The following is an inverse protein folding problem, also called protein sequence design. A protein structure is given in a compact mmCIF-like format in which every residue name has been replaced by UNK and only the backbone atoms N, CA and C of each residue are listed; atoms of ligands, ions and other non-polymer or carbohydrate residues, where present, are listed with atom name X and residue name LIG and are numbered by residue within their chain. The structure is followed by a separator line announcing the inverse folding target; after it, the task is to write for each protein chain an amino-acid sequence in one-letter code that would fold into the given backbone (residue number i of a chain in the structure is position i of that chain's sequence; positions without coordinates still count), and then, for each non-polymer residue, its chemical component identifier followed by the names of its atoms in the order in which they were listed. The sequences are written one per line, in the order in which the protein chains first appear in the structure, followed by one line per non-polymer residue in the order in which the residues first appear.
data_IF_617335970271
#
_entry.id   IF_617335970271
#
_cell.length_a   1.000
_cell.length_b   1.000
_cell.length_c   1.000
_cell.angle_alpha   90.00
_cell.angle_beta   90.00
_cell.angle_gamma   90.00
#
_symmetry.space_group_name_H-M   'P 1'
#
loop_
_entity.id
_entity.type
_entity.pdbx_description
1 polymer ?
#
# COMPACT_ATOMS: atom_id res chain seq x y z
N UNK A 1 17.02 13.05 -14.62
CA UNK A 1 15.45 12.36 -14.35
C UNK A 1 15.59 11.34 -13.25
N UNK A 2 14.73 11.24 -12.59
CA UNK A 2 14.16 10.09 -11.63
C UNK A 2 13.27 8.62 -11.68
N UNK A 3 13.42 7.94 -10.98
CA UNK A 3 12.76 7.00 -11.27
C UNK A 3 11.74 7.03 -11.84
N UNK A 4 11.10 7.18 -11.00
CA UNK A 4 9.40 7.37 -11.48
C UNK A 4 9.30 8.21 -12.91
N UNK A 5 9.67 9.20 -12.88
CA UNK A 5 10.00 9.91 -14.21
C UNK A 5 10.26 9.34 -15.73
N UNK A 6 11.67 8.61 -14.96
CA UNK A 6 12.03 7.15 -16.24
C UNK A 6 10.42 6.33 -16.08
N UNK A 7 10.39 5.76 -15.30
CA UNK A 7 8.91 4.59 -15.52
C UNK A 7 8.12 4.97 -16.09
N UNK A 8 7.41 5.95 -15.83
CA UNK A 8 6.08 6.87 -16.74
C UNK A 8 6.89 6.91 -18.21
N UNK A 9 8.19 8.04 -18.27
CA UNK A 9 8.03 7.95 -19.86
C UNK A 9 8.34 6.94 -20.67
N UNK A 10 9.12 5.67 -19.86
CA UNK A 10 9.31 4.34 -20.28
C UNK A 10 8.33 3.83 -20.94
N UNK A 11 7.05 3.47 -20.11
CA UNK A 11 5.96 3.51 -20.06
C UNK A 11 4.85 3.77 -21.49
N UNK A 12 5.06 5.13 -20.78
CA UNK A 12 4.23 5.87 -22.45
C UNK A 12 4.41 5.62 -23.92
N UNK A 13 6.05 5.46 -24.00
CA UNK A 13 7.15 5.13 -25.32
C UNK A 13 6.42 3.50 -25.82
N UNK A 14 6.26 2.88 -24.75
CA UNK A 14 5.85 1.34 -25.08
C UNK A 14 4.55 1.07 -25.68
N UNK A 15 3.78 1.88 -25.12
CA UNK A 15 2.05 1.68 -25.47
C UNK A 15 1.98 2.17 -26.29
N UNK A 16 3.49 3.47 -26.62
CA UNK A 16 3.39 3.81 -28.52
C UNK A 16 3.50 3.27 -29.26
N UNK A 17 4.18 1.67 -29.00
CA UNK A 17 4.77 0.83 -29.84
C UNK A 17 6.08 1.06 -29.94
N UNK A 18 7.04 1.63 -29.60
CA UNK A 18 8.75 2.04 -29.05
C UNK A 18 9.17 0.67 -28.84
N UNK A 19 9.84 -0.25 -29.34
CA UNK A 19 10.45 -1.38 -29.05
C UNK A 19 11.81 -0.99 -28.59
N UNK A 20 12.20 0.39 -28.22
CA UNK A 20 13.48 0.22 -27.21
C UNK A 20 12.68 0.85 -26.32
N UNK A 21 11.69 1.24 -26.40
CA UNK A 21 10.85 1.39 -24.76
C UNK A 21 11.35 0.56 -23.30
N UNK A 22 11.93 1.40 -22.20
CA UNK A 22 11.90 0.16 -21.06
C UNK A 22 12.91 1.15 -19.70
N UNK A 23 13.08 0.77 -18.69
CA UNK A 23 13.48 0.54 -18.15
C UNK A 23 15.13 0.45 -18.02
N UNK A 24 16.07 0.99 -17.15
CA UNK A 24 17.22 0.54 -17.24
C UNK A 24 17.58 0.63 -15.48
N UNK A 25 16.70 -0.35 -14.73
CA UNK A 25 17.53 -0.19 -13.52
C UNK A 25 18.76 -0.27 -12.79
N UNK A 26 19.66 -0.03 -13.66
CA UNK A 26 21.35 0.18 -12.99
C UNK A 26 21.19 1.75 -12.65
N UNK A 27 20.39 2.37 -13.38
CA UNK A 27 20.98 3.64 -13.78
C UNK A 27 19.92 4.87 -12.15
N UNK A 28 19.29 3.50 -11.61
CA UNK A 28 18.27 3.89 -10.49
C UNK A 28 18.66 3.51 -9.40
N UNK A 29 19.87 2.91 -9.24
CA UNK A 29 20.46 1.56 -8.17
C UNK A 29 20.00 2.09 -6.82
N UNK A 30 20.22 3.86 -6.47
CA UNK A 30 20.26 3.95 -5.34
C UNK A 30 18.35 4.57 -4.92
N UNK A 31 17.93 4.52 -5.99
CA UNK A 31 16.22 4.48 -5.80
C UNK A 31 15.70 3.37 -5.37
N UNK A 32 15.83 2.57 -5.91
CA UNK A 32 15.71 0.35 -5.54
C UNK A 32 16.34 0.00 -4.05
N UNK A 33 15.63 -0.38 -3.80
CA UNK A 33 13.97 -0.95 -4.16
C UNK A 33 12.67 -0.21 -3.75
N UNK A 34 11.70 -0.28 -4.64
CA UNK A 34 10.39 0.15 -4.65
C UNK A 34 9.39 -1.11 -3.61
N UNK A 35 8.97 0.01 -3.02
CA UNK A 35 7.64 -0.67 -1.89
C UNK A 35 6.32 -0.43 -2.71
N UNK A 36 5.81 -1.41 -3.51
CA UNK A 36 4.27 -0.74 -4.08
C UNK A 36 3.15 -1.41 -2.98
N UNK A 37 1.99 -0.61 -2.86
CA UNK A 37 0.67 -1.09 -2.55
C UNK A 37 -0.30 -1.30 -4.14
N UNK A 38 -0.03 -2.49 -3.98
CA UNK A 38 -1.74 -2.60 -5.08
C UNK A 38 -2.95 -3.60 -4.80
N UNK A 39 -4.01 -3.97 -5.88
CA UNK A 39 -4.76 -4.31 -5.68
C UNK A 39 -4.58 -6.19 -5.71
N UNK A 40 -5.18 -7.01 -4.64
CA UNK A 40 -5.29 -8.37 -5.14
C UNK A 40 -5.84 -9.13 -6.21
N UNK A 41 -5.82 -8.23 -6.89
CA UNK A 41 -6.95 -8.39 -8.80
C UNK A 41 -5.42 -9.38 -9.19
N UNK A 42 -5.84 -10.37 -9.64
CA UNK A 42 -5.37 -11.48 -10.16
C UNK A 42 -4.25 -11.03 -11.60
N UNK A 43 -5.09 -10.30 -12.14
CA UNK A 43 -4.69 -9.34 -13.34
C UNK A 43 -3.63 -8.89 -13.34
N UNK A 44 -3.41 -7.74 -12.38
CA UNK A 44 -2.14 -7.56 -12.06
C UNK A 44 -0.86 -7.84 -11.93
N UNK A 45 -0.74 -9.54 -11.86
CA UNK A 45 0.50 -10.27 -11.14
C UNK A 45 1.85 -10.21 -12.31
N UNK A 46 1.09 -10.48 -13.64
CA UNK A 46 2.25 -10.18 -15.05
C UNK A 46 2.25 -8.81 -15.17
N UNK A 47 1.09 -8.00 -15.36
CA UNK A 47 0.87 -7.02 -15.96
C UNK A 47 1.84 -5.75 -14.83
N UNK A 48 2.19 -5.81 -13.78
CA UNK A 48 2.61 -4.63 -12.85
C UNK A 48 4.17 -4.54 -12.99
N UNK A 49 4.78 -5.86 -12.51
CA UNK A 49 6.18 -5.41 -12.83
C UNK A 49 6.67 -5.81 -14.29
N UNK A 50 5.73 -5.97 -15.52
CA UNK A 50 6.19 -5.28 -16.80
C UNK A 50 6.27 -3.72 -17.02
N UNK A 51 4.95 -3.64 -16.41
CA UNK A 51 4.09 -1.96 -17.07
C UNK A 51 5.68 -1.23 -16.32
N UNK A 52 5.89 -1.41 -14.72
CA UNK A 52 7.23 -0.83 -14.21
C UNK A 52 8.24 -0.98 -14.52
N UNK A 53 8.68 -1.94 -15.55
CA UNK A 53 10.18 -2.46 -15.37
C UNK A 53 11.20 -2.53 -14.82
N UNK A 54 10.07 -2.87 -13.25
CA UNK A 54 11.36 -2.85 -11.82
C UNK A 54 11.27 -4.51 -11.70
N UNK A 55 12.88 -4.96 -11.80
CA UNK A 55 13.19 -6.46 -11.77
C UNK A 55 12.37 -6.92 -10.56
N UNK A 56 12.30 -8.16 -10.25
CA UNK A 56 11.43 -8.99 -8.98
C UNK A 56 12.17 -8.67 -7.37
N UNK A 57 13.44 -8.70 -7.56
CA UNK A 57 14.24 -8.41 -6.53
C UNK A 57 13.92 -7.16 -6.07
N UNK A 58 13.87 -6.14 -6.65
CA UNK A 58 13.83 -4.90 -6.20
C UNK A 58 12.44 -4.40 -6.06
N UNK A 59 11.33 -5.22 -6.55
CA UNK A 59 10.16 -4.92 -5.94
C UNK A 59 9.38 -5.51 -4.87
N UNK A 60 9.28 -5.02 -3.71
CA UNK A 60 8.70 -5.04 -2.58
C UNK A 60 7.17 -4.88 -2.72
N UNK A 61 6.62 -6.02 -3.28
CA UNK A 61 5.14 -5.88 -3.48
C UNK A 61 4.14 -6.13 -2.50
N UNK A 62 3.44 -5.34 -1.69
CA UNK A 62 1.77 -5.74 -0.88
C UNK A 62 0.77 -5.36 -2.14
N UNK A 63 -0.17 -6.43 -1.03
CA UNK A 63 -1.66 -6.28 -2.05
C UNK A 63 -2.77 -6.42 -0.75
N UNK A 64 -3.25 -5.66 -1.15
CA UNK A 64 -4.97 -5.94 -0.16
C UNK A 64 -5.89 -5.42 -1.41
N UNK A 65 -7.15 -5.68 -1.02
CA UNK A 65 -7.96 -5.41 -1.30
C UNK A 65 -8.02 -4.14 -1.90
N UNK A 66 -8.48 -3.45 -2.87
CA UNK A 66 -8.42 -2.77 -3.66
C UNK A 66 -7.24 -1.50 -3.01
N UNK A 67 -6.22 -1.80 -3.06
CA UNK A 67 -5.15 -0.96 -2.51
C UNK A 67 -5.60 0.00 -1.32
N UNK A 68 -6.41 -0.78 -0.43
CA UNK A 68 -6.93 0.58 0.73
C UNK A 68 -5.81 0.61 1.73
N UNK A 69 -5.82 1.87 2.35
CA UNK A 69 -5.13 2.52 3.37
C UNK A 69 -6.34 3.00 4.40
N UNK A 70 -6.76 2.77 5.17
CA UNK A 70 -7.96 2.97 6.42
C UNK A 70 -7.31 4.07 7.85
N UNK A 71 -6.19 3.66 7.76
CA UNK A 71 -5.95 4.52 8.89
C UNK A 71 -4.00 4.77 8.78
N UNK A 72 -3.47 5.90 9.13
CA UNK A 72 -1.84 6.17 9.13
C UNK A 72 -1.29 4.86 10.24
N UNK A 73 -2.21 4.26 11.17
CA UNK A 73 -1.62 3.38 12.04
C UNK A 73 -2.44 2.09 12.00
N UNK A 74 -2.75 1.52 10.70
CA UNK A 74 -3.39 0.32 10.26
C UNK A 74 -2.46 -0.95 10.10
N UNK A 75 -2.89 -2.16 9.78
CA UNK A 75 -1.99 -3.07 9.36
C UNK A 75 -1.28 -3.00 8.12
N UNK A 76 -1.76 -2.95 6.98
CA UNK A 76 -1.17 -2.44 6.19
C UNK A 76 0.03 -1.34 6.07
N UNK A 77 -0.32 -0.16 6.79
CA UNK A 77 0.58 1.36 6.90
C UNK A 77 1.85 -0.05 7.72
N UNK A 78 1.67 -0.22 8.66
CA UNK A 78 2.68 -1.11 9.75
C UNK A 78 3.58 -1.74 8.30
N UNK A 79 2.91 -2.62 7.31
CA UNK A 79 3.62 -3.33 6.64
C UNK A 79 4.48 -2.56 5.66
N UNK A 80 3.86 -1.54 5.30
CA UNK A 80 4.44 -0.24 4.02
C UNK A 80 5.84 -0.29 5.34
N UNK A 81 5.62 0.30 6.26
CA UNK A 81 6.90 0.89 6.89
C UNK A 81 7.69 0.07 7.28
N UNK A 82 7.48 -1.50 7.72
CA UNK A 82 8.45 -2.38 7.66
C UNK A 82 9.17 -2.62 5.99
N UNK A 83 8.69 -2.81 4.90
CA UNK A 83 9.15 -2.67 3.94
C UNK A 83 10.16 -1.42 3.01
N UNK A 84 9.79 -0.42 4.03
CA UNK A 84 10.87 0.65 4.04
C UNK A 84 12.04 0.66 5.11
N UNK A 85 12.04 0.37 6.51
CA UNK A 85 12.66 -0.04 7.62
C UNK A 85 13.59 -0.85 7.63
N UNK A 86 12.71 -2.02 7.13
CA UNK A 86 13.69 -3.79 7.32
C UNK A 86 14.11 -3.86 6.07
N UNK A 87 13.10 -4.13 5.20
CA UNK A 87 13.34 -4.16 3.70
C UNK A 87 14.30 -3.31 2.72
N UNK A 88 14.14 -1.90 3.02
CA UNK A 88 15.35 -1.13 2.72
C UNK A 88 14.51 0.08 1.52
N UNK A 89 13.13 -0.38 1.35
CA UNK A 89 12.02 0.17 0.10
C UNK A 89 12.35 2.29 0.55
N UNK A 90 12.77 2.37 -0.93
CA UNK A 90 13.44 3.78 -0.64
C UNK A 90 11.96 4.75 -1.49
N UNK A 91 11.62 3.83 -2.20
CA UNK A 91 10.07 5.02 -2.48
C UNK A 91 9.03 4.04 -2.85
N UNK A 92 8.08 5.16 -2.19
CA UNK A 92 6.31 4.36 -2.16
C UNK A 92 5.45 4.25 -3.38
N UNK A 93 4.98 3.00 -3.78
CA UNK A 93 3.69 3.19 -5.01
C UNK A 93 2.79 2.58 -4.55
N UNK A 94 1.54 3.99 -4.45
CA UNK A 94 -0.06 3.26 -4.17
C UNK A 94 -0.17 3.03 -5.57
N UNK A 95 -1.10 1.72 -5.95
CA UNK A 95 -1.17 1.33 -7.83
C UNK A 95 -2.35 1.19 -7.81
N UNK A 96 -3.29 1.78 -8.10
CA UNK A 96 -4.54 1.50 -8.36
C UNK A 96 -4.97 0.96 -9.94
N UNK A 97 -6.00 0.62 -10.55
CA UNK A 97 -5.99 -0.23 -11.80
C UNK A 97 -7.58 0.29 -11.97
N UNK A 98 -8.03 0.51 -13.66
CA UNK A 98 -9.03 0.64 -14.42
C UNK A 98 -10.11 -0.86 -14.17
N UNK A 99 -11.23 -0.71 -14.03
CA UNK A 99 -12.31 -2.21 -13.76
C UNK A 99 -11.91 -2.73 -12.26
N UNK A 100 -11.56 -1.73 -11.74
CA UNK A 100 -11.72 -2.45 -10.11
C UNK A 100 -12.76 -3.21 -9.21
N UNK A 101 -12.94 -4.47 -9.36
CA UNK A 101 -14.35 -4.97 -8.79
C UNK A 101 -14.46 -4.45 -7.23
N UNK A 102 -13.67 -4.02 -6.25
CA UNK A 102 -13.72 -3.86 -5.39
C UNK A 102 -13.96 -2.52 -5.43
N UNK A 103 -13.66 -1.18 -5.99
CA UNK A 103 -14.37 -0.18 -6.17
C UNK A 103 -16.24 -0.33 -6.56
N UNK A 104 -15.97 -1.27 -7.61
CA UNK A 104 -17.53 -1.15 -8.32
C UNK A 104 -18.84 -2.05 -7.31
N UNK A 105 -18.20 -2.52 -6.01
CA UNK A 105 -19.08 -3.37 -5.06
C UNK A 105 -19.64 -2.10 -4.53
N UNK A 106 -21.09 -1.76 -3.90
CA UNK A 106 -21.35 -1.03 -3.06
C UNK A 106 -21.81 -1.66 -1.89
N UNK A 107 -22.06 -1.31 -0.79
CA UNK A 107 -22.44 -2.10 0.85
C UNK A 107 -23.19 -3.05 0.39
N UNK A 108 -24.08 -2.78 -0.45
CA UNK A 108 -25.65 -4.04 -0.23
C UNK A 108 -25.18 -5.16 -0.98
N UNK A 109 -24.19 -5.05 -2.42
CA UNK A 109 -23.70 -5.52 -2.88
C UNK A 109 -23.20 -6.67 -2.36
N UNK A 110 -22.07 -5.93 -1.28
CA UNK A 110 -20.71 -6.82 -0.42
C UNK A 110 -21.55 -7.38 0.34
N UNK A 111 -23.18 -6.81 1.13
CA UNK A 111 -23.28 -7.74 2.40
C UNK A 111 -24.13 -8.95 1.78
N UNK A 112 -25.00 -8.86 -0.06
CA UNK A 112 -25.53 -9.84 -0.33
C UNK A 112 -24.43 -11.16 -1.10
N UNK A 113 -23.35 -10.44 -1.50
CA UNK A 113 -22.16 -11.18 -1.65
C UNK A 113 -21.70 -11.90 -0.57
N UNK A 114 -21.84 -11.51 0.74
CA UNK A 114 -20.76 -12.28 1.56
C UNK A 114 -22.48 -13.24 2.50
N UNK A 115 -23.21 -12.96 1.78
CA UNK A 115 -24.92 -13.85 2.91
C UNK A 115 -24.35 -15.23 1.15
N UNK A 116 -24.03 -14.80 -0.03
CA UNK A 116 -24.08 -15.65 -0.21
C UNK A 116 -22.92 -16.79 -0.39
N UNK A 117 -22.34 -16.12 0.30
CA UNK A 117 -21.00 -17.42 0.67
C UNK A 117 -21.24 -17.92 2.18
N UNK A 118 -22.34 -17.56 2.78
CA UNK A 118 -22.32 -17.81 4.11
C UNK A 118 -22.62 -17.42 5.42
N UNK A 119 -22.41 -16.02 5.30
CA UNK A 119 -21.69 -15.12 6.27
C UNK A 119 -22.75 -13.93 6.21
N UNK A 120 -23.65 -14.05 7.90
CA UNK A 120 -25.06 -13.88 7.73
C UNK A 120 -24.76 -12.04 8.41
N UNK A 121 -25.78 -11.49 7.63
CA UNK A 121 -25.47 -9.70 8.32
C UNK A 121 -25.24 -9.15 9.31
N UNK A 122 -25.47 -9.94 10.97
CA UNK A 122 -25.37 -9.77 12.34
C UNK A 122 -23.84 -9.97 12.47
N UNK A 123 -23.05 -10.85 11.59
CA UNK A 123 -21.57 -11.36 11.80
C UNK A 123 -21.00 -9.82 11.27
N UNK A 124 -21.02 -9.33 10.55
CA UNK A 124 -20.79 -8.03 9.97
C UNK A 124 -20.21 -6.71 11.08
N UNK A 125 -19.82 -6.38 10.29
CA UNK A 125 -19.52 -4.84 11.42
C UNK A 125 -20.52 -3.95 10.84
N UNK A 126 -21.25 -2.88 11.97
CA UNK A 126 -22.50 -2.37 11.54
C UNK A 126 -21.83 -1.24 10.98
N UNK A 127 -20.61 -0.54 10.85
CA UNK A 127 -19.98 0.40 9.82
C UNK A 127 -19.40 -0.32 8.42
N UNK A 128 -19.58 -1.23 7.90
CA UNK A 128 -19.32 -1.58 6.78
C UNK A 128 -18.34 -1.10 5.46
N UNK A 129 -19.10 -0.01 5.84
CA UNK A 129 -18.59 1.41 4.56
C UNK A 129 -16.50 1.35 4.95
N UNK A 130 -16.99 1.66 6.51
CA UNK A 130 -15.61 2.66 7.22
C UNK A 130 -14.87 1.23 7.19
N UNK A 131 -15.19 0.03 7.81
CA UNK A 131 -14.47 -1.38 7.93
C UNK A 131 -13.93 -1.57 6.44
N UNK A 132 -14.69 -1.96 5.93
CA UNK A 132 -13.78 -2.93 4.20
C UNK A 132 -13.53 -1.52 3.89
N UNK A 133 -13.08 -0.20 4.12
CA UNK A 133 -12.50 0.78 3.27
C UNK A 133 -13.25 1.13 1.85
N UNK A 134 -14.80 1.07 1.47
CA UNK A 134 -15.35 1.24 0.08
C UNK A 134 -15.40 2.53 -0.24
N UNK A 135 -15.13 2.51 -1.31
CA UNK A 135 -14.62 4.23 -2.44
C UNK A 135 -15.12 3.33 -3.66
N UNK A 136 -15.78 4.98 -4.18
CA UNK A 136 -16.16 5.20 -5.47
C UNK A 136 -15.23 5.58 -6.54
N UNK A 137 -14.29 5.65 -6.34
CA UNK A 137 -13.13 6.29 -7.33
C UNK A 137 -12.10 5.76 -7.51
N UNK A 138 -11.57 4.60 -8.35
CA UNK A 138 -9.92 3.96 -8.36
C UNK A 138 -8.93 5.49 -8.64
N UNK A 139 -9.48 6.77 -8.33
CA UNK A 139 -8.36 7.58 -9.15
C UNK A 139 -8.36 7.91 -7.41
N UNK A 140 -9.16 8.47 -7.03
CA UNK A 140 -9.47 9.42 -5.41
C UNK A 140 -9.38 8.32 -4.14
N UNK A 141 -9.41 6.90 -4.52
CA UNK A 141 -8.28 5.81 -3.83
C UNK A 141 -7.00 6.46 -4.06
N UNK A 142 -6.39 5.91 -5.16
CA UNK A 142 -5.38 6.07 -4.86
C UNK A 142 -4.61 7.19 -4.24
N UNK A 143 -5.02 8.68 -4.78
CA UNK A 143 -5.30 9.71 -3.88
C UNK A 143 -5.01 10.05 -2.15
N UNK A 144 -6.12 9.47 -2.17
CA UNK A 144 -6.65 9.53 -0.47
C UNK A 144 -5.56 8.54 0.27
N UNK A 145 -5.04 7.25 -0.10
CA UNK A 145 -4.34 5.97 -0.11
C UNK A 145 -2.47 7.04 0.04
N UNK A 146 -2.28 7.58 -0.46
CA UNK A 146 -0.91 8.73 -0.72
C UNK A 146 -1.25 9.36 0.43
N UNK A 147 -2.12 10.17 0.47
CA UNK A 147 -2.22 11.39 2.00
C UNK A 147 -2.13 10.85 3.01
N UNK A 148 -2.81 9.51 3.14
CA UNK A 148 -3.26 8.55 4.62
C UNK A 148 -1.38 8.49 4.77
N UNK A 149 -0.71 7.99 3.83
CA UNK A 149 0.83 7.27 3.95
C UNK A 149 1.56 8.49 4.34
N UNK A 150 1.75 9.64 3.94
CA UNK A 150 2.29 10.62 4.01
C UNK A 150 1.99 11.32 5.38
N UNK A 151 0.73 11.09 5.70
CA UNK A 151 0.68 11.54 7.09
C UNK A 151 0.94 10.68 8.22
N UNK A 152 1.30 10.11 7.81
CA UNK A 152 1.56 8.53 8.96
C UNK A 152 3.00 8.95 9.71
N UNK A 153 2.95 9.17 10.74
CA UNK A 153 4.06 8.83 11.57
C UNK A 153 5.32 7.47 11.39
N UNK A 154 4.76 6.79 10.86
CA UNK A 154 5.85 5.46 10.69
C UNK A 154 6.54 5.54 9.39
N UNK A 155 6.27 6.46 8.27
CA UNK A 155 6.91 6.98 7.06
C UNK A 155 7.91 7.95 7.28
N UNK A 156 8.89 7.84 6.92
CA UNK A 156 9.70 8.94 6.94
C UNK A 156 9.71 9.86 5.48
N UNK A 157 9.77 11.57 6.41
CA UNK A 157 9.44 12.36 5.36
C UNK A 157 10.42 12.49 4.28
N UNK A 158 11.39 11.42 3.92
CA UNK A 158 11.86 11.74 3.26
C UNK A 158 11.77 10.56 1.99
N UNK A 159 11.03 9.94 2.14
CA UNK A 159 10.53 8.94 0.77
C UNK A 159 9.34 9.36 0.58
N UNK A 160 10.08 9.54 -1.10
CA UNK A 160 8.98 10.00 -2.04
C UNK A 160 7.77 8.77 -2.07
N UNK A 161 6.00 8.92 -2.05
CA UNK A 161 4.87 8.69 -2.22
C UNK A 161 4.30 9.02 -3.56
N UNK A 162 4.76 7.97 -4.40
CA UNK A 162 3.96 8.30 -5.65
C UNK A 162 2.66 7.32 -5.56
N UNK A 163 1.42 7.70 -6.54
CA UNK A 163 -0.03 7.50 -6.79
C UNK A 163 0.13 7.61 -8.26
N UNK A 164 -0.12 5.86 -8.81
CA UNK A 164 -0.53 5.09 -10.06
C UNK A 164 -1.61 4.63 -10.24
N UNK A 165 -2.16 4.99 -11.48
CA UNK A 165 -3.29 4.77 -11.98
C UNK A 165 -3.04 3.63 -13.15
N UNK A 166 -2.68 2.57 -13.34
CA UNK A 166 -3.33 1.50 -14.25
C UNK A 166 -3.97 1.20 -15.12
N UNK A 167 -4.10 1.40 -16.16
CA UNK A 167 -5.18 0.67 -17.22
C UNK A 167 -4.91 -0.40 -17.56
N UNK A 168 -5.76 -1.67 -17.12
CA UNK A 168 -5.15 -2.73 -17.35
C UNK A 168 -5.93 -3.50 -18.57
N UNK A 169 -6.46 -2.70 -19.26
CA UNK A 169 -6.63 -2.74 -20.76
C UNK A 169 -5.42 -2.79 -21.91
N UNK A 170 -4.57 -1.23 -21.48
CA UNK A 170 -3.33 -1.02 -22.40
C UNK A 170 -2.65 -0.83 -21.98
N UNK A 171 -2.09 -1.51 -20.89
CA UNK A 171 -1.07 -1.02 -19.62
C UNK A 171 -0.31 0.34 -19.29
N UNK A 172 -1.26 1.08 -19.69
CA UNK A 172 -1.19 3.01 -19.71
C UNK A 172 -0.93 3.13 -18.11
N UNK A 173 0.21 3.54 -17.46
CA UNK A 173 0.17 4.13 -16.58
C UNK A 173 0.01 5.76 -16.68
N UNK A 174 -1.46 6.01 -15.63
CA UNK A 174 -1.39 8.15 -15.49
C UNK A 174 -0.86 8.05 -14.15
N UNK A 175 0.27 9.37 -13.74
CA UNK A 175 0.34 9.25 -12.73
C UNK A 175 -0.17 10.49 -11.81
N UNK A 176 -0.49 10.12 -11.16
CA UNK A 176 -1.75 10.70 -9.81
C UNK A 176 -1.48 11.83 -8.97
N UNK A 177 -0.31 11.07 -8.54
CA UNK A 177 0.24 12.37 -7.44
C UNK A 177 2.00 11.89 -7.40
N UNK A 178 2.46 12.81 -7.63
CA UNK A 178 3.70 13.05 -8.03
C UNK A 178 4.45 13.09 -6.64
N UNK A 179 5.20 11.81 -6.16
CA UNK A 179 6.00 11.48 -5.10
C UNK A 179 7.32 12.80 -4.48
N UNK A 180 7.63 13.35 -5.78
CA UNK A 180 8.69 14.20 -5.67
C UNK A 180 8.56 15.47 -5.62
N UNK A 181 7.48 15.69 -5.66
CA UNK A 181 7.06 17.31 -5.34
C UNK A 181 7.44 17.48 -3.98
N UNK A 182 7.44 18.83 -3.38
CA UNK A 182 7.35 19.02 -1.63
C UNK A 182 6.22 19.31 -1.51
N UNK A 183 5.44 17.71 -0.95
CA UNK A 183 4.28 18.64 -0.29
C UNK A 183 4.73 18.32 1.21
N UNK A 184 3.90 19.33 1.99
CA UNK A 184 3.89 19.57 3.18
C UNK A 184 3.77 18.70 4.24
N UNK A 185 5.28 17.43 4.50
CA UNK A 185 4.91 16.51 5.48
C UNK A 185 3.78 16.88 6.87
N UNK A 186 3.01 15.72 7.34
CA UNK A 186 3.10 16.11 8.92
C UNK A 186 4.22 16.44 9.92
N UNK A 187 5.64 16.03 9.74
CA UNK A 187 6.32 16.20 10.16
C UNK A 187 7.00 17.91 10.15
N UNK A 188 6.86 18.51 8.83
CA UNK A 188 7.25 19.71 8.77
C UNK A 188 5.80 20.48 9.39
N UNK A 189 4.69 19.62 9.64
CA UNK A 189 3.45 20.39 10.16
C UNK A 189 3.36 20.21 11.53
N UNK A 190 3.94 19.34 12.06
CA UNK A 190 4.52 18.98 13.73
C UNK A 190 6.04 19.46 14.18
N UNK A 191 6.57 20.29 13.11
CA UNK A 191 7.84 21.20 12.97
C UNK A 191 7.21 22.63 13.46
N UNK A 192 6.27 23.11 12.50
CA UNK A 192 5.76 24.26 12.80
C UNK A 192 4.75 24.54 13.69
N UNK A 193 4.01 23.41 14.38
CA UNK A 193 3.14 23.17 15.40
C UNK A 193 4.49 23.42 16.56
N UNK A 194 5.51 22.49 16.72
CA UNK A 194 6.49 22.60 17.64
C UNK A 194 7.11 24.14 17.48
N UNK A 195 7.47 24.58 16.78
CA UNK A 195 7.93 25.79 16.80
C UNK A 195 6.78 27.02 17.30
N UNK A 196 5.84 27.06 16.37
CA UNK A 196 4.67 27.93 16.88
C UNK A 196 4.19 27.48 18.61
N UNK A 197 4.52 26.45 19.09
CA UNK A 197 4.52 25.91 20.32
C UNK A 197 5.68 26.49 21.09
N UNK A 198 6.76 27.11 20.75
CA UNK A 198 7.86 27.12 21.22
C UNK A 198 7.68 28.81 21.70
N UNK A 199 6.94 29.41 21.49
CA UNK A 199 6.36 30.40 22.07
C UNK A 199 5.83 30.30 22.92
N UNK A 200 4.58 29.38 23.40
CA UNK A 200 3.86 29.23 24.11
C UNK A 200 5.11 28.11 25.44
N UNK A 201 5.79 27.21 25.16
CA UNK A 201 6.93 26.59 25.64
C UNK A 201 8.01 27.24 26.21
N UNK A 202 8.31 28.11 25.86
CA UNK A 202 9.35 28.87 26.58
C UNK A 202 8.40 29.74 27.77
N UNK A 203 6.91 30.04 27.62
CA UNK A 203 6.25 30.68 28.69
C UNK A 203 5.71 29.70 29.55
N UNK A 204 6.25 28.29 29.13
CA UNK A 204 5.58 27.46 30.27
C UNK A 204 6.86 26.76 31.13
N UNK A 205 7.86 27.14 30.43
CA UNK A 205 9.34 26.73 31.14
C UNK A 205 9.68 27.95 32.33
N UNK A 206 9.04 28.76 32.47
CA UNK A 206 9.00 29.61 33.31
C UNK A 206 8.17 28.90 34.66
N UNK A 207 7.06 28.05 34.10
CA UNK A 207 6.10 27.61 35.49
C UNK A 207 6.41 25.98 35.66
N UNK A 208 7.11 25.62 35.40
CA UNK A 208 7.45 24.36 36.12
C UNK A 208 8.50 23.43 35.52
N UNK A 209 9.29 22.85 36.57
CA UNK A 209 10.09 21.80 36.28
C UNK A 209 9.76 20.50 35.66
N UNK A 210 10.00 20.45 34.20
CA UNK A 210 9.92 18.73 34.01
C UNK A 210 11.24 18.81 33.38
N UNK A 211 12.01 17.90 33.61
CA UNK A 211 13.65 17.18 33.38
C UNK A 211 12.94 15.99 31.95
N UNK A 212 13.11 16.56 30.94
CA UNK A 212 13.09 15.48 29.53
C UNK A 212 14.54 14.74 29.35
N UNK A 213 14.43 13.78 30.06
CA UNK A 213 15.65 12.64 29.96
C UNK A 213 15.45 11.52 31.01
N UNK A 214 14.63 10.73 31.03
CA UNK A 214 14.50 9.39 31.67
C UNK A 214 13.40 8.51 31.65
N UNK A 215 12.59 8.05 29.78
CA UNK A 215 11.63 7.28 29.95
C UNK A 215 12.38 5.51 30.07
N UNK A 216 11.84 5.60 31.67
CA UNK A 216 11.39 4.17 31.58
C UNK A 216 10.44 3.59 30.96
N UNK A 217 10.09 2.93 30.35
CA UNK A 217 8.97 2.49 29.61
C UNK A 217 8.12 1.10 30.91
N UNK A 218 7.21 1.65 31.41
CA UNK A 218 6.25 0.88 32.29
C UNK A 218 6.43 -0.81 31.30
N UNK A 219 6.21 -1.87 32.26
CA UNK A 219 6.34 -3.10 31.64
C UNK A 219 4.64 -3.27 31.96
N UNK A 220 3.67 -3.16 31.17
CA UNK A 220 2.06 -3.22 31.17
C UNK A 220 1.83 -4.11 29.88
N UNK A 221 1.10 -5.20 29.75
CA UNK A 221 0.67 -5.93 29.20
C UNK A 221 -0.16 -5.40 27.68
N UNK A 222 0.32 -5.93 26.46
CA UNK A 222 0.24 -5.65 25.48
C UNK A 222 -1.47 -5.95 25.42
N UNK A 223 -2.33 -4.43 24.88
CA UNK A 223 -3.75 -4.50 24.92
C UNK A 223 -4.12 -3.19 25.15
N UNK A 224 -3.57 -2.46 26.34
CA UNK A 224 -4.59 -1.18 26.35
C UNK A 224 -3.70 -0.17 26.05
N UNK A 225 -2.57 -0.25 25.37
CA UNK A 225 -2.11 0.70 24.28
C UNK A 225 -2.60 1.76 22.98
N UNK A 226 -3.16 0.61 21.97
CA UNK A 226 -3.95 0.89 21.03
C UNK A 226 -5.28 2.25 21.51
N UNK A 227 -5.97 2.22 22.73
CA UNK A 227 -6.92 3.19 22.73
C UNK A 227 -6.34 4.37 23.17
N UNK A 228 -5.42 4.36 23.38
CA UNK A 228 -4.62 5.68 24.28
C UNK A 228 -3.79 5.91 22.96
N UNK A 229 -3.40 5.29 21.90
CA UNK A 229 -3.22 6.00 20.79
C UNK A 229 -4.55 6.73 19.81
N UNK A 230 -5.39 5.71 19.52
CA UNK A 230 -6.94 5.65 19.21
C UNK A 230 -7.10 7.28 19.48
N UNK A 231 -6.89 7.67 20.98
CA UNK A 231 -7.73 8.43 21.83
C UNK A 231 -6.72 9.85 21.56
N UNK A 232 -5.43 9.81 21.21
CA UNK A 232 -4.63 11.16 20.96
C UNK A 232 -4.73 11.20 19.76
N UNK A 233 -4.87 10.06 18.56
CA UNK A 233 -5.20 10.68 17.03
C UNK A 233 -6.57 11.75 17.05
N UNK A 234 -7.55 10.85 17.98
CA UNK A 234 -8.59 11.35 17.63
C UNK A 234 -8.80 12.89 18.03
N UNK A 235 -8.44 13.17 19.56
CA UNK A 235 -8.07 14.65 20.17
C UNK A 235 -7.58 15.68 18.49
N UNK A 236 -6.36 15.28 18.44
CA UNK A 236 -5.93 16.11 17.13
C UNK A 236 -6.32 16.17 15.84
N UNK A 237 -7.01 15.20 15.22
CA UNK A 237 -7.76 15.25 14.29
C UNK A 237 -9.72 16.11 14.92
N UNK A 238 -9.86 16.27 15.46
CA UNK A 238 -11.17 17.30 16.18
C UNK A 238 -10.72 18.91 16.28
N UNK A 239 -9.57 19.25 16.75
CA UNK A 239 -8.38 20.55 17.01
C UNK A 239 -9.05 21.02 15.03
N UNK A 240 -8.99 20.74 13.61
CA UNK A 240 -8.72 20.90 12.85
C UNK A 240 -9.88 21.03 11.58
N UNK A 241 -10.96 20.61 12.02
CA UNK A 241 -12.11 20.29 11.34
C UNK A 241 -12.78 21.82 11.01
N UNK A 242 -12.67 22.71 10.08
CA UNK A 242 -13.49 23.49 9.45
C UNK A 242 -14.95 23.48 8.42
N UNK A 243 -15.96 24.16 8.77
CA UNK A 243 -17.27 23.50 8.61
C UNK A 243 -17.16 23.45 6.93
N UNK A 244 -18.30 22.65 6.36
CA UNK A 244 -18.98 23.01 5.38
C UNK A 244 -19.70 21.68 5.02
N UNK A 245 -21.14 22.17 4.80
CA UNK A 245 -22.81 21.67 4.29
C UNK A 245 -22.97 20.82 3.70
N UNK A 246 -23.76 19.68 4.02
CA UNK A 246 -24.35 18.96 3.59
C UNK A 246 -25.69 19.02 2.39
N UNK A 247 -25.88 18.66 1.36
CA UNK A 247 -27.22 18.53 1.25
C UNK A 247 -27.07 17.87 -0.30
N UNK A 248 -28.39 16.43 -0.61
CA UNK A 248 -28.46 15.78 -1.60
C UNK A 248 -29.89 15.63 -1.31
N UNK A 249 -30.67 14.62 -2.30
CA UNK A 249 -30.50 13.70 -3.66
C UNK A 249 -31.89 13.65 -4.34
N UNK A 250 -31.74 12.98 -5.83
CA UNK A 250 -32.27 11.90 -6.08
C UNK A 250 -32.38 11.22 -7.73
N UNK A 251 -32.37 10.57 -8.10
CA UNK A 251 -33.02 9.78 -8.99
C UNK A 251 -32.57 8.03 -9.29
N UNK A 252 -33.50 6.93 -9.10
CA UNK A 252 -32.98 6.22 -9.68
C UNK A 252 -33.16 6.06 -11.22
N UNK A 253 -32.19 4.67 -11.99
CA UNK A 253 -33.39 3.75 -12.30
C UNK A 253 -32.13 1.89 -12.50
N UNK A 254 -32.80 1.11 -13.51
CA UNK A 254 -32.76 0.20 -13.01
C UNK A 254 -31.83 -0.84 -12.95
N UNK A 255 -32.33 -2.20 -12.99
CA UNK A 255 -31.35 -3.68 -12.77
C UNK A 255 -31.02 -4.49 -13.78
N UNK A 256 -29.18 -5.32 -14.18
CA UNK A 256 -29.46 -6.10 -14.97
C UNK A 256 -29.37 -7.15 -14.59
N UNK A 257 -29.03 -8.27 -15.34
CA UNK A 257 -28.91 -10.06 -15.53
C UNK A 257 -27.87 -10.34 -15.37
N UNK A 258 -27.58 -11.41 -14.67
CA UNK A 258 -26.32 -12.06 -14.20
C UNK A 258 -25.39 -12.31 -15.73
N UNK A 259 -23.98 -12.30 -15.13
CA UNK A 259 -22.80 -12.68 -15.75
C UNK A 259 -21.85 -13.88 -14.97
N UNK A 260 -21.93 -15.19 -15.70
CA UNK A 260 -21.19 -16.06 -15.34
C UNK A 260 -20.23 -16.68 -16.69
N UNK A 261 -19.88 -16.21 -17.22
CA UNK A 261 -19.21 -16.40 -18.29
C UNK A 261 -17.75 -16.32 -18.58
N UNK A 262 -17.28 -14.97 -17.74
CA UNK A 262 -16.09 -14.41 -18.08
C UNK A 262 -15.07 -14.42 -17.54
N UNK A 263 -14.73 -15.36 -16.58
CA UNK A 263 -13.42 -15.29 -15.58
C UNK A 263 -12.12 -16.34 -15.83
N UNK A 264 -12.89 -16.55 -17.42
CA UNK A 264 -11.40 -17.79 -17.44
C UNK A 264 -10.34 -17.65 -18.73
N UNK A 265 -10.89 -16.20 -19.72
CA UNK A 265 -9.85 -16.30 -20.61
C UNK A 265 -9.42 -14.66 -20.26
N UNK A 266 -9.54 -14.31 -19.50
CA UNK A 266 -8.62 -12.53 -19.16
C UNK A 266 -7.23 -12.92 -19.04
N UNK A 267 -6.46 -13.77 -18.11
CA UNK A 267 -5.19 -14.08 -17.88
C UNK A 267 -4.30 -14.28 -19.57
N UNK A 268 -4.97 -15.45 -20.44
CA UNK A 268 -4.31 -15.34 -21.23
C UNK A 268 -4.19 -13.67 -22.56
N UNK A 269 -5.33 -13.04 -22.32
CA UNK A 269 -5.44 -11.98 -23.17
C UNK A 269 -4.28 -10.96 -22.70
N UNK A 270 -4.26 -10.95 -21.42
CA UNK A 270 -3.56 -9.69 -20.91
C UNK A 270 -2.02 -10.04 -20.99
N UNK A 271 -1.57 -11.43 -20.65
CA UNK A 271 -0.43 -11.31 -21.37
C UNK A 271 0.28 -11.40 -22.59
N UNK A 272 -1.15 -11.74 -23.72
CA UNK A 272 -0.22 -11.49 -25.10
C UNK A 272 -0.41 -9.92 -24.99
N UNK A 273 -1.45 -8.88 -24.49
CA UNK A 273 -1.44 -7.48 -24.63
C UNK A 273 0.39 -7.31 -23.82
N UNK A 274 0.95 -7.40 -22.89
CA UNK A 274 1.92 -7.10 -22.68
C UNK A 274 3.15 -7.49 -23.43
N UNK A 275 3.16 -8.76 -24.00
CA UNK A 275 3.74 -9.29 -24.67
C UNK A 275 3.95 -8.73 -26.09
N UNK A 276 2.83 -8.13 -26.76
CA UNK A 276 2.87 -7.33 -28.23
C UNK A 276 3.14 -6.03 -27.66
N UNK A 277 3.01 -5.19 -26.34
CA UNK A 277 3.38 -4.05 -26.24
C UNK A 277 4.85 -3.71 -25.50
N UNK A 278 5.61 -4.92 -24.55
CA UNK A 278 6.58 -4.15 -24.48
C UNK A 278 7.61 -5.04 -24.74
N UNK A 279 8.74 -4.64 -24.78
CA UNK A 279 9.98 -5.81 -24.63
C UNK A 279 10.70 -6.02 -23.74
N UNK A 280 10.55 -6.94 -23.50
CA UNK A 280 11.61 -7.88 -22.22
C UNK A 280 12.65 -7.16 -21.76
N UNK A 281 13.05 -7.06 -20.84
CA UNK A 281 14.47 -6.46 -20.80
C UNK A 281 16.07 -7.71 -21.25
N UNK A 282 16.84 -7.35 -22.13
CA UNK A 282 18.09 -8.47 -22.26
C UNK A 282 18.59 -9.26 -21.66
N UNK A 283 18.02 -10.16 -21.65
CA UNK A 283 17.83 -11.53 -20.64
C UNK A 283 20.02 -11.84 -20.65
N UNK A 284 20.44 -10.82 -20.07
CA UNK A 284 21.65 -11.38 -19.38
C UNK A 284 21.75 -12.24 -18.60
N UNK A 285 21.84 -13.49 -19.31
CA UNK A 285 22.08 -15.03 -18.30
C UNK A 285 23.25 -15.04 -17.62
N UNK A 286 23.17 -14.39 -16.39
CA UNK A 286 24.27 -15.01 -15.72
C UNK A 286 22.97 -15.79 -14.65
N UNK A 287 22.92 -17.11 -14.73
CA UNK A 287 22.21 -17.89 -13.47
C UNK A 287 23.63 -17.93 -12.37
N UNK A 288 22.86 -17.50 -11.40
CA UNK A 288 23.39 -17.20 -10.43
C UNK A 288 23.76 -18.78 -9.96
N UNK A 289 25.16 -18.86 -9.50
CA UNK A 289 25.52 -20.45 -9.27
C UNK A 289 24.39 -21.01 -7.57
N UNK A 290 24.09 -22.31 -8.37
CA UNK A 290 22.75 -22.55 -7.08
C UNK A 290 23.52 -22.58 -5.61
N UNK A 291 23.15 -22.07 -4.76
CA UNK A 291 23.58 -22.48 -3.10
C UNK A 291 23.96 -23.55 -2.89
N UNK A 292 25.35 -23.98 -2.27
CA UNK A 292 25.64 -24.98 -1.79
C UNK A 292 24.63 -25.83 -1.05
N UNK A 293 24.71 -26.97 -1.15
CA UNK A 293 22.98 -28.07 -0.76
C UNK A 293 24.03 -28.04 0.83
N UNK A 294 22.97 -27.27 1.61
CA UNK A 294 23.16 -27.70 3.13
C UNK A 294 22.42 -29.38 3.28
N UNK A 295 23.90 -29.92 3.66
CA UNK A 295 23.73 -31.44 3.78
C UNK A 295 22.27 -31.51 5.23
N UNK A 296 21.54 -32.60 4.89
CA UNK A 296 20.32 -32.61 5.93
C UNK A 296 20.95 -33.16 7.25
N UNK A 297 20.88 -32.59 8.50
CA UNK A 297 20.90 -33.11 9.49
C UNK A 297 20.68 -34.79 10.06
N UNK A 298 22.05 -35.45 10.46
CA UNK A 298 21.46 -36.48 10.95
C UNK A 298 20.11 -37.28 11.54
N UNK A 299 19.31 -38.33 10.79
CA UNK A 299 18.04 -38.55 12.20
C UNK A 299 18.46 -39.11 13.53
N UNK A 300 17.86 -38.16 14.50
CA UNK A 300 17.60 -38.08 15.50
C UNK A 300 16.99 -39.27 15.96
N UNK A 301 18.59 -40.04 16.86
CA UNK A 301 18.39 -41.55 17.34
C UNK A 301 17.33 -41.06 18.37
N UNK A 302 16.15 -42.35 18.67
CA UNK A 302 15.50 -42.06 19.43
C UNK A 302 16.25 -43.00 21.23
N UNK A 303 15.49 -41.56 22.28
CA UNK A 303 15.97 -41.50 23.36
C UNK A 303 15.65 -43.05 23.98
N UNK A 304 16.27 -43.51 24.35
CA UNK A 304 16.23 -45.03 25.50
C UNK A 304 15.15 -44.71 26.31
N UNK A 305 13.92 -45.07 26.65
CA UNK A 305 13.15 -45.15 27.57
C UNK A 305 13.69 -45.92 29.32
N UNK A 306 13.76 -44.71 29.54
CA UNK A 306 14.26 -45.35 31.33
C UNK A 306 13.08 -46.57 31.49
N UNK A 307 13.34 -48.35 32.13
CA UNK A 307 13.30 -48.96 32.54
C UNK A 307 12.72 -48.50 33.99
N UNK A 308 11.42 -48.50 34.01
CA UNK A 308 11.04 -48.40 35.41
C UNK A 308 11.12 -49.70 36.10
N UNK A 309 12.05 -49.74 37.05
CA UNK A 309 11.76 -50.94 37.62
C UNK A 309 10.85 -51.22 38.54
N UNK A 310 10.64 -52.60 39.41
CA UNK A 310 9.78 -53.04 40.10
C UNK A 310 9.68 -52.48 41.12
#
# INVERSE_FOLDING_TARGET
MRLFEAIIEANHKAVAGDTNAGLRPAEFAEELPVAALSCIDARLNPLLPEVLGIPEEQFIWLRNAGNIITSPLSSTMRSLALACAVKGGKEIAVIGHSDCLVCKTNAMQLIERFKNIGVERHLLPDNVNEFFGMFASERQNVIKACDIIRSSPLIGAGIPVHGLLLDITNGKLEWLVDGYQKFATMSDKWNDVVRSAGETVDKLKSLSDFNIGEMKFPETKIGETVVKAEDWLSNTLEGMQIHQQEQSPSNEPPKPKPIQARIVNAAGEILEIAEKHWPKPGVQSHRPAAPPRIPMPPPLRPKPIPKRGR
#
